data_IF_534616883505
#
_entry.id   IF_534616883505
#
_cell.length_a   1.000
_cell.length_b   1.000
_cell.length_c   1.000
_cell.angle_alpha   90.00
_cell.angle_beta   90.00
_cell.angle_gamma   90.00
#
_symmetry.space_group_name_H-M   'P 1'
#
loop_
_entity.id
_entity.type
_entity.pdbx_description
1 polymer ?
#
# COMPACT_ATOMS: atom_id res chain seq x y z
N UNK A 1 51.87 4.46 32.82
CA UNK A 1 51.89 4.01 34.29
C UNK A 1 50.22 5.10 34.07
N UNK A 2 49.25 3.99 34.35
CA UNK A 2 47.76 4.58 34.40
C UNK A 2 47.66 5.06 36.12
N UNK A 3 47.11 6.52 35.85
CA UNK A 3 46.37 7.04 36.69
C UNK A 3 45.30 7.45 36.93
N UNK A 4 44.45 6.96 38.31
CA UNK A 4 43.20 6.57 38.39
C UNK A 4 42.55 8.41 38.16
N UNK A 5 41.47 8.77 37.92
CA UNK A 5 40.70 10.25 37.93
C UNK A 5 40.88 11.15 39.24
N UNK A 6 41.60 10.58 40.32
CA UNK A 6 41.40 10.98 41.75
C UNK A 6 43.02 11.72 41.37
N UNK A 7 44.21 10.41 41.27
CA UNK A 7 45.42 10.98 41.04
C UNK A 7 45.42 12.40 40.21
N UNK A 8 44.98 11.96 38.58
CA UNK A 8 44.70 12.92 37.62
C UNK A 8 44.21 14.67 37.66
N UNK A 9 43.52 14.42 38.91
CA UNK A 9 42.53 15.51 39.90
C UNK A 9 43.55 16.07 40.90
N UNK A 10 44.23 15.07 41.40
CA UNK A 10 45.22 16.02 42.42
C UNK A 10 46.39 16.49 41.68
N UNK A 11 46.63 15.90 40.88
CA UNK A 11 47.77 16.47 39.69
C UNK A 11 47.27 17.78 38.86
N UNK A 12 46.16 18.30 38.55
CA UNK A 12 45.39 18.92 38.00
C UNK A 12 45.69 20.24 39.34
N UNK A 13 45.47 19.93 40.02
CA UNK A 13 45.03 20.84 41.24
C UNK A 13 46.41 21.26 41.68
N UNK A 14 47.80 20.44 41.88
CA UNK A 14 48.95 20.71 42.02
C UNK A 14 49.36 22.14 40.87
N UNK A 15 49.22 21.28 39.62
CA UNK A 15 49.38 22.74 38.31
C UNK A 15 48.66 24.02 38.69
N UNK A 16 47.66 23.74 38.91
CA UNK A 16 46.66 25.15 39.70
C UNK A 16 47.47 26.18 40.10
N UNK A 17 47.58 25.62 41.39
CA UNK A 17 48.75 25.90 42.48
C UNK A 17 49.39 26.57 42.20
N UNK A 18 50.68 25.76 41.39
CA UNK A 18 51.96 26.20 41.15
C UNK A 18 51.92 27.51 39.87
N UNK A 19 51.13 28.07 39.98
CA UNK A 19 50.69 28.61 38.56
C UNK A 19 50.85 28.60 37.21
N UNK A 20 50.59 27.17 37.21
CA UNK A 20 50.62 25.99 35.60
C UNK A 20 52.01 26.35 35.23
N UNK A 21 53.38 26.31 36.48
CA UNK A 21 54.57 25.83 36.23
C UNK A 21 54.45 24.44 36.22
N UNK A 22 55.09 23.58 35.38
CA UNK A 22 54.58 22.25 35.50
C UNK A 22 55.71 21.39 36.40
N UNK A 23 57.20 22.31 36.02
CA UNK A 23 58.16 21.10 37.15
C UNK A 23 57.78 21.77 38.46
N UNK A 24 57.41 22.90 38.91
CA UNK A 24 57.44 23.06 40.10
C UNK A 24 56.11 22.26 40.73
N UNK A 25 54.83 22.19 40.12
CA UNK A 25 53.43 21.44 40.01
C UNK A 25 54.30 19.66 40.20
N UNK A 26 55.23 18.96 39.71
CA UNK A 26 55.37 18.04 39.87
C UNK A 26 56.57 17.66 41.38
N UNK A 27 56.84 18.81 41.64
CA UNK A 27 57.27 18.72 43.09
C UNK A 27 56.70 18.98 43.89
N UNK A 28 55.53 19.57 43.81
CA UNK A 28 54.73 19.95 45.05
C UNK A 28 53.76 18.48 44.94
N UNK A 29 53.24 17.86 43.84
CA UNK A 29 52.90 16.36 43.89
C UNK A 29 53.68 15.44 45.00
N UNK A 30 55.01 15.47 44.36
CA UNK A 30 55.85 14.74 45.01
C UNK A 30 56.04 14.83 46.64
N UNK A 31 55.75 16.03 47.31
CA UNK A 31 56.32 16.30 48.45
C UNK A 31 54.46 15.95 49.26
N UNK A 32 53.44 16.54 48.41
CA UNK A 32 51.88 16.02 49.25
C UNK A 32 51.40 14.63 49.14
N UNK A 33 52.17 13.95 48.36
CA UNK A 33 51.74 12.51 47.71
C UNK A 33 52.83 11.62 47.89
N UNK A 34 54.06 11.13 48.75
CA UNK A 34 55.20 10.62 48.66
C UNK A 34 54.71 9.39 48.36
N UNK A 35 54.00 8.90 48.77
CA UNK A 35 53.55 7.01 48.51
C UNK A 35 53.19 7.18 46.95
N UNK A 36 52.79 8.29 46.50
CA UNK A 36 52.38 7.92 44.84
C UNK A 36 53.38 8.11 43.71
N UNK A 37 53.68 6.80 43.07
CA UNK A 37 54.54 7.50 41.82
C UNK A 37 54.37 9.06 41.38
N UNK A 38 55.71 9.73 41.38
CA UNK A 38 55.41 10.74 40.58
C UNK A 38 55.46 10.83 39.17
N UNK A 39 54.25 11.41 38.42
CA UNK A 39 54.97 11.34 36.76
C UNK A 39 55.16 12.41 36.30
N UNK A 40 55.85 12.09 35.12
CA UNK A 40 56.91 13.29 34.21
C UNK A 40 56.19 14.57 34.66
N UNK A 41 56.77 16.15 34.44
CA UNK A 41 56.14 16.89 34.74
C UNK A 41 55.03 17.81 33.39
N UNK A 42 55.52 17.03 32.54
CA UNK A 42 54.54 17.35 31.03
C UNK A 42 53.33 16.40 31.08
N UNK A 43 52.85 15.68 32.09
CA UNK A 43 51.69 14.96 32.29
C UNK A 43 50.57 15.53 32.68
N UNK A 44 51.01 16.88 33.81
CA UNK A 44 50.32 18.18 34.36
C UNK A 44 49.38 18.70 33.29
N UNK A 45 50.23 19.16 32.12
CA UNK A 45 49.99 20.42 31.08
C UNK A 45 49.20 19.16 30.36
N UNK A 46 49.27 18.37 30.29
CA UNK A 46 48.50 17.48 29.23
C UNK A 46 47.10 16.88 30.22
N UNK A 47 47.12 16.88 30.85
CA UNK A 47 45.47 16.65 31.74
C UNK A 47 45.00 17.92 31.83
N UNK A 48 45.61 19.27 32.56
CA UNK A 48 45.02 20.57 31.98
C UNK A 48 44.36 20.90 30.49
N UNK A 49 44.87 20.54 29.68
CA UNK A 49 45.03 20.93 28.38
C UNK A 49 43.64 19.85 27.65
N UNK A 50 43.33 19.06 28.30
CA UNK A 50 42.93 17.84 27.53
C UNK A 50 41.05 17.71 28.20
N UNK A 51 41.09 18.53 29.63
CA UNK A 51 40.06 18.43 30.47
C UNK A 51 39.56 20.14 29.79
N UNK A 52 40.44 21.02 29.24
CA UNK A 52 40.03 22.41 28.70
C UNK A 52 39.74 22.20 27.24
N UNK A 53 40.46 21.48 26.70
CA UNK A 53 39.27 21.16 24.94
C UNK A 53 38.67 20.02 25.02
N UNK A 54 38.41 19.17 25.90
CA UNK A 54 37.68 17.95 25.67
C UNK A 54 36.65 17.61 26.77
N UNK A 55 36.76 18.55 28.19
CA UNK A 55 35.91 18.04 29.14
C UNK A 55 36.15 16.85 29.97
N UNK A 56 37.44 16.09 29.65
CA UNK A 56 37.50 14.67 29.89
C UNK A 56 39.38 14.81 29.75
N UNK A 57 39.93 13.60 30.63
CA UNK A 57 41.33 13.44 31.20
C UNK A 57 41.75 12.94 29.44
N UNK A 58 41.19 12.51 28.80
CA UNK A 58 41.40 11.55 27.39
C UNK A 58 40.94 12.56 26.32
N UNK A 59 42.14 12.43 25.14
CA UNK A 59 41.48 12.90 24.25
C UNK A 59 40.18 11.94 23.42
N UNK A 60 39.49 11.88 22.89
CA UNK A 60 38.67 11.25 22.46
C UNK A 60 38.73 11.22 20.85
N UNK A 61 39.07 9.22 20.44
CA UNK A 61 39.70 8.67 19.72
C UNK A 61 38.46 9.04 18.24
N UNK A 62 38.48 9.72 17.39
CA UNK A 62 37.13 10.14 16.21
C UNK A 62 37.73 8.58 15.54
N UNK A 63 36.59 7.47 15.31
CA UNK A 63 36.73 6.53 14.32
C UNK A 63 36.04 7.23 12.94
N UNK A 64 36.40 7.27 11.84
CA UNK A 64 36.09 7.54 10.71
C UNK A 64 35.78 6.09 10.32
N UNK A 65 33.91 6.29 9.48
CA UNK A 65 34.44 4.67 9.22
C UNK A 65 34.17 5.05 7.80
N UNK A 66 35.35 3.80 7.50
CA UNK A 66 36.13 3.75 5.99
C UNK A 66 34.88 3.18 4.77
N UNK A 67 34.08 2.45 5.40
CA UNK A 67 32.84 1.87 4.68
C UNK A 67 32.24 3.32 4.21
N UNK A 68 31.87 4.11 4.72
CA UNK A 68 31.17 5.20 4.36
C UNK A 68 31.67 6.41 3.76
N UNK A 69 32.68 6.63 2.79
CA UNK A 69 33.18 7.52 2.28
C UNK A 69 32.47 7.82 1.11
N UNK A 70 32.55 8.81 0.70
CA UNK A 70 31.92 9.84 -0.42
C UNK A 70 31.58 9.18 -1.89
N UNK A 71 32.93 8.76 -1.95
CA UNK A 71 33.33 7.76 -3.14
C UNK A 71 32.44 6.39 -3.74
N UNK A 72 32.32 5.86 -2.04
CA UNK A 72 31.69 4.32 -1.69
C UNK A 72 30.24 4.72 -1.88
N UNK A 73 29.67 5.75 -1.38
CA UNK A 73 28.24 6.46 -1.64
C UNK A 73 28.20 6.48 -2.23
N UNK A 74 28.51 7.48 -2.96
CA UNK A 74 28.39 7.85 -4.72
C UNK A 74 28.22 6.46 -5.79
N UNK A 75 29.64 5.85 -5.41
CA UNK A 75 29.29 4.62 -6.85
C UNK A 75 28.39 3.50 -6.15
N UNK A 76 27.80 3.42 -5.32
CA UNK A 76 26.52 2.66 -4.24
C UNK A 76 25.33 3.59 -5.16
N UNK A 77 25.35 4.45 -4.74
CA UNK A 77 23.91 5.67 -5.14
C UNK A 77 23.74 5.59 -6.78
N UNK A 78 24.95 5.42 -7.64
CA UNK A 78 25.20 6.17 -9.28
C UNK A 78 24.72 4.65 -9.34
N UNK A 79 24.71 3.40 -8.92
CA UNK A 79 24.04 1.86 -9.78
C UNK A 79 22.63 1.47 -9.27
N UNK A 80 22.02 1.89 -8.00
CA UNK A 80 20.91 2.05 -7.58
C UNK A 80 20.15 3.09 -8.63
N UNK A 81 20.06 3.80 -9.05
CA UNK A 81 19.97 5.11 -9.79
C UNK A 81 19.78 4.34 -11.14
N UNK A 82 20.83 3.98 -11.87
CA UNK A 82 20.76 3.13 -13.26
C UNK A 82 20.00 2.08 -13.19
N UNK A 83 20.11 1.17 -11.94
CA UNK A 83 19.24 0.22 -11.78
C UNK A 83 18.54 -0.02 -10.84
N UNK A 84 17.07 1.04 -10.67
CA UNK A 84 16.40 0.71 -9.62
C UNK A 84 15.51 -0.63 -9.22
N UNK A 85 15.85 -2.01 -9.87
CA UNK A 85 15.46 -3.10 -10.32
C UNK A 85 17.01 -4.25 -9.01
N UNK A 86 17.74 -3.57 -9.29
CA UNK A 86 19.18 -4.14 -8.82
C UNK A 86 19.18 -4.56 -7.21
N UNK A 87 19.98 -6.05 -7.22
CA UNK A 87 19.83 -6.13 -5.47
C UNK A 87 20.56 -5.89 -4.79
N UNK A 88 20.38 -5.06 -3.87
CA UNK A 88 21.69 -4.56 -2.50
C UNK A 88 23.09 -5.96 -3.01
N UNK A 89 22.55 -6.88 -3.26
CA UNK A 89 23.88 -8.20 -3.06
C UNK A 89 24.53 -8.21 -4.18
N UNK A 90 23.91 -8.05 -5.14
CA UNK A 90 24.34 -7.50 -6.84
C UNK A 90 25.16 -6.37 -7.00
N UNK A 91 24.79 -5.50 -6.18
CA UNK A 91 25.68 -3.93 -6.06
C UNK A 91 27.00 -4.36 -5.29
N UNK A 92 26.51 -5.13 -4.14
CA UNK A 92 27.80 -5.57 -3.12
C UNK A 92 28.70 -6.24 -4.31
N UNK A 93 28.79 -7.00 -4.84
CA UNK A 93 29.36 -8.34 -5.61
C UNK A 93 30.40 -6.91 -6.56
N UNK A 94 29.25 -6.33 -7.45
CA UNK A 94 30.15 -5.35 -8.69
C UNK A 94 31.06 -4.39 -7.73
N UNK A 95 30.67 -4.50 -6.99
CA UNK A 95 31.19 -2.95 -5.95
C UNK A 95 32.42 -3.15 -5.21
N UNK A 96 32.51 -4.68 -4.75
CA UNK A 96 33.50 -5.24 -4.63
C UNK A 96 33.32 -5.05 -3.16
N UNK A 97 32.13 -4.81 -2.37
CA UNK A 97 31.65 -4.29 -0.96
C UNK A 97 30.82 -5.32 -0.39
N UNK A 98 30.91 -5.03 1.22
CA UNK A 98 30.25 -5.59 2.13
C UNK A 98 28.81 -5.08 1.96
N UNK A 99 27.84 -6.47 1.59
CA UNK A 99 26.11 -6.14 1.71
C UNK A 99 25.73 -5.33 2.93
N UNK A 100 26.45 -5.52 4.22
CA UNK A 100 25.80 -4.96 5.38
C UNK A 100 26.50 -2.69 5.19
N UNK A 101 27.47 -2.77 4.27
CA UNK A 101 28.42 -1.75 4.07
C UNK A 101 27.59 -0.74 2.85
N UNK A 102 27.01 -1.68 1.92
CA UNK A 102 25.66 -1.65 0.50
C UNK A 102 24.42 -0.55 0.96
N UNK A 103 24.25 -1.53 2.36
CA UNK A 103 22.68 -1.54 2.87
C UNK A 103 22.65 -0.58 3.71
N UNK A 104 24.18 -0.15 4.34
CA UNK A 104 24.29 1.51 5.44
C UNK A 104 24.10 2.35 4.78
N UNK A 105 24.60 2.44 3.49
CA UNK A 105 25.17 3.92 2.41
C UNK A 105 23.61 3.89 1.78
N UNK A 106 22.64 2.54 1.50
CA UNK A 106 21.16 2.79 0.83
C UNK A 106 20.56 3.83 2.34
N UNK A 107 20.43 3.15 3.31
CA UNK A 107 19.58 3.30 4.16
C UNK A 107 19.94 5.52 4.61
N UNK A 108 21.32 5.20 4.96
CA UNK A 108 21.57 6.38 4.67
C UNK A 108 20.87 7.62 3.86
N UNK A 109 21.23 7.13 2.41
CA UNK A 109 20.38 8.24 1.83
C UNK A 109 18.93 8.01 1.41
N UNK A 110 18.55 7.59 2.37
CA UNK A 110 16.93 7.05 2.55
C UNK A 110 16.22 6.38 1.21
N UNK A 111 17.10 5.12 0.75
CA UNK A 111 16.85 4.43 -0.67
C UNK A 111 16.32 2.99 0.41
N UNK A 112 14.63 2.98 -0.13
CA UNK A 112 14.02 1.77 0.65
C UNK A 112 13.79 1.31 -0.73
N UNK A 113 13.52 -0.25 -0.34
CA UNK A 113 13.25 -1.36 -1.57
C UNK A 113 11.88 -1.32 -1.28
N UNK A 114 11.28 -0.73 -2.43
CA UNK A 114 9.54 -1.06 -2.54
C UNK A 114 9.22 -2.35 -3.58
N UNK A 115 8.19 -2.96 -2.62
CA UNK A 115 7.32 -4.02 -3.62
C UNK A 115 6.47 -3.43 -4.72
N UNK A 116 6.84 -3.57 -6.00
CA UNK A 116 5.92 -3.12 -7.12
C UNK A 116 5.01 -4.25 -6.60
N UNK A 117 3.49 -3.50 -6.70
CA UNK A 117 2.39 -3.89 -7.17
C UNK A 117 1.97 -4.70 -8.38
N UNK A 118 1.37 -6.03 -7.99
CA UNK A 118 1.28 -6.89 -9.87
C UNK A 118 0.06 -5.58 -9.81
N UNK A 119 -0.09 -5.14 -11.19
CA UNK A 119 -1.42 -4.85 -11.39
C UNK A 119 -1.63 -5.50 -12.92
N UNK A 120 -2.72 -5.47 -13.65
CA UNK A 120 -2.94 -6.04 -14.82
C UNK A 120 -2.42 -5.24 -16.09
N UNK A 121 -2.07 -6.06 -17.01
CA UNK A 121 -0.81 -5.53 -17.70
C UNK A 121 -2.21 -4.37 -19.28
N UNK A 122 -1.77 -3.33 -18.99
CA UNK A 122 -2.62 -2.70 -20.19
C UNK A 122 -2.04 -3.23 -21.40
N UNK A 123 -3.06 -2.88 -22.60
CA UNK A 123 -2.33 -2.88 -23.88
C UNK A 123 -2.53 -1.57 -24.27
N UNK A 124 -2.31 -0.80 -25.31
CA UNK A 124 -1.81 0.30 -25.92
C UNK A 124 -3.23 0.66 -26.50
N UNK A 125 -4.04 -0.26 -26.68
CA UNK A 125 -5.83 0.01 -27.56
C UNK A 125 -6.62 0.39 -26.13
N UNK A 126 -6.10 -0.25 -24.91
CA UNK A 126 -6.92 0.08 -24.14
C UNK A 126 -6.95 1.37 -23.29
N UNK A 127 -6.02 2.39 -23.51
CA UNK A 127 -5.67 3.31 -22.86
C UNK A 127 -7.25 4.45 -23.68
N UNK A 128 -6.87 4.33 -24.95
CA UNK A 128 -8.28 4.81 -25.77
C UNK A 128 -9.60 5.19 -24.82
N UNK A 129 -9.65 3.05 -25.11
CA UNK A 129 -11.06 2.92 -24.78
C UNK A 129 -11.51 3.34 -22.92
N UNK A 130 -10.12 3.67 -22.32
CA UNK A 130 -10.56 4.17 -20.92
C UNK A 130 -10.69 5.96 -21.00
N UNK A 131 -9.82 6.11 -21.74
CA UNK A 131 -10.05 7.71 -21.71
C UNK A 131 -11.27 7.95 -22.63
N UNK A 132 -11.87 7.45 -23.54
CA UNK A 132 -13.81 7.22 -23.82
C UNK A 132 -14.23 7.13 -22.99
N UNK A 133 -14.04 6.24 -22.40
CA UNK A 133 -15.43 6.10 -21.23
C UNK A 133 -14.92 6.88 -19.96
N UNK A 134 -14.15 7.95 -19.72
CA UNK A 134 -13.39 8.21 -18.69
C UNK A 134 -14.24 10.18 -19.63
N UNK A 135 -13.89 10.54 -20.56
CA UNK A 135 -14.28 11.64 -21.36
C UNK A 135 -16.21 11.46 -21.54
N UNK A 136 -16.29 10.85 -21.37
CA UNK A 136 -17.91 10.37 -21.44
C UNK A 136 -18.73 11.10 -19.70
N UNK A 137 -18.02 9.85 -18.97
CA UNK A 137 -18.19 10.23 -17.24
C UNK A 137 -18.43 11.64 -17.01
N UNK A 138 -17.19 12.86 -17.48
CA UNK A 138 -17.01 13.92 -17.38
C UNK A 138 -17.75 14.75 -17.70
N UNK A 139 -18.41 14.64 -19.02
CA UNK A 139 -19.16 15.47 -20.02
C UNK A 139 -20.67 15.04 -18.94
N UNK A 140 -21.08 13.90 -18.99
CA UNK A 140 -22.51 13.48 -17.51
C UNK A 140 -22.55 14.10 -16.42
N UNK A 141 -21.27 14.28 -16.19
CA UNK A 141 -20.94 14.84 -14.42
C UNK A 141 -20.97 16.66 -14.97
N UNK A 142 -20.65 17.00 -15.87
CA UNK A 142 -20.56 18.23 -15.97
C UNK A 142 -22.37 19.14 -16.69
N UNK A 143 -23.67 18.01 -17.07
CA UNK A 143 -24.54 17.96 -17.02
C UNK A 143 -25.27 17.64 -15.94
N UNK A 144 -25.25 16.75 -15.23
CA UNK A 144 -25.58 15.99 -13.89
C UNK A 144 -24.79 15.66 -12.99
N UNK A 145 -24.50 16.91 -12.21
CA UNK A 145 -23.75 16.54 -10.65
C UNK A 145 -24.22 15.12 -10.03
N UNK A 146 -25.34 14.48 -10.24
CA UNK A 146 -25.81 13.79 -9.57
C UNK A 146 -25.47 12.25 -10.38
N UNK A 147 -25.15 12.59 -11.74
CA UNK A 147 -25.09 11.25 -12.68
C UNK A 147 -24.29 10.02 -11.97
N UNK A 148 -23.36 9.92 -10.92
CA UNK A 148 -22.59 8.81 -10.44
C UNK A 148 -23.41 8.08 -9.50
N UNK A 149 -24.76 9.14 -8.62
CA UNK A 149 -25.62 8.33 -7.34
C UNK A 149 -26.49 7.41 -8.67
N UNK A 150 -26.60 7.25 -9.75
CA UNK A 150 -27.62 6.73 -10.81
C UNK A 150 -26.50 5.47 -11.33
N UNK A 151 -25.50 5.11 -11.04
CA UNK A 151 -24.83 3.97 -11.63
C UNK A 151 -24.75 3.16 -10.74
N UNK A 152 -25.52 1.74 -11.06
CA UNK A 152 -25.52 0.32 -10.27
C UNK A 152 -24.42 -0.10 -10.68
N UNK A 153 -23.47 -0.31 -9.85
CA UNK A 153 -21.91 -0.90 -10.03
C UNK A 153 -22.67 -2.54 -9.62
N UNK A 154 -21.52 -3.20 -10.76
CA UNK A 154 -22.13 -4.17 -10.32
C UNK A 154 -20.94 -5.64 -10.69
N UNK A 155 -20.95 -6.69 -10.09
CA UNK A 155 -19.69 -7.47 -9.76
C UNK A 155 -19.60 -8.72 -9.44
N UNK A 156 -19.20 -9.96 -10.21
CA UNK A 156 -19.24 -11.24 -9.31
C UNK A 156 -18.08 -11.46 -8.90
N UNK A 157 -17.67 -12.15 -7.59
CA UNK A 157 -16.55 -12.58 -6.73
C UNK A 157 -16.83 -14.16 -6.10
N UNK A 158 -16.08 -14.92 -6.78
CA UNK A 158 -15.70 -16.34 -6.34
C UNK A 158 -14.99 -15.71 -4.76
N UNK A 159 -16.01 -16.90 -3.55
CA UNK A 159 -14.83 -17.42 -2.42
C UNK A 159 -14.07 -18.56 -2.35
N UNK A 160 -13.60 -18.88 -1.54
CA UNK A 160 -13.09 -20.21 -1.38
C UNK A 160 -12.71 -20.45 -0.05
N UNK A 161 -12.94 -21.90 0.30
CA UNK A 161 -12.97 -22.27 1.63
C UNK A 161 -11.13 -22.25 2.09
N UNK A 162 -10.62 -22.37 1.49
CA UNK A 162 -9.02 -22.13 1.78
C UNK A 162 -8.50 -21.00 1.73
N UNK A 163 -9.05 -19.72 1.67
CA UNK A 163 -8.82 -18.68 1.96
C UNK A 163 -7.48 -18.16 1.21
N UNK A 164 -7.22 -18.79 -0.32
CA UNK A 164 -6.20 -18.50 -1.56
C UNK A 164 -7.59 -17.10 -1.92
N UNK A 165 -6.80 -16.24 -1.16
CA UNK A 165 -7.40 -14.73 -1.42
C UNK A 165 -6.66 -14.01 -3.23
N UNK A 166 -7.51 -14.16 -4.08
CA UNK A 166 -6.77 -13.93 -5.81
C UNK A 166 -5.81 -12.57 -5.15
N UNK A 167 -4.33 -13.26 -5.46
CA UNK A 167 -3.28 -12.02 -4.69
C UNK A 167 -4.20 -10.49 -6.28
N UNK A 168 -4.42 -10.85 -7.69
CA UNK A 168 -4.65 -9.51 -7.95
C UNK A 168 -6.08 -8.92 -7.47
N UNK A 169 -7.05 -8.96 -6.64
CA UNK A 169 -7.73 -8.21 -6.15
C UNK A 169 -7.45 -8.06 -4.96
N UNK A 170 -6.90 -7.92 -4.65
CA UNK A 170 -5.93 -8.34 -2.81
C UNK A 170 -5.16 -6.60 -2.95
N UNK A 171 -5.40 -6.07 -2.69
CA UNK A 171 -4.61 -4.41 -1.83
C UNK A 171 -5.36 -4.50 -0.42
N UNK A 172 -4.41 -4.81 0.14
CA UNK A 172 -5.03 -4.56 2.20
C UNK A 172 -4.02 -3.28 2.43
N UNK A 173 -4.99 -2.60 2.37
CA UNK A 173 -4.75 -1.32 3.44
C UNK A 173 -5.21 -1.62 5.09
N UNK A 174 -4.51 -1.57 6.05
CA UNK A 174 -4.75 -1.50 7.37
C UNK A 174 -3.87 -1.07 8.48
N UNK A 175 -4.50 0.06 8.65
CA UNK A 175 -3.06 0.82 10.00
C UNK A 175 -2.51 -0.38 10.80
N UNK A 176 -2.93 -1.43 10.72
CA UNK A 176 -1.85 -2.31 11.78
C UNK A 176 -1.67 -3.60 10.40
N UNK A 177 -0.69 -4.37 10.95
CA UNK A 177 -0.44 -5.86 10.36
C UNK A 177 -1.31 -6.71 11.12
N UNK A 178 -2.63 -7.36 10.08
CA UNK A 178 -3.31 -8.03 10.65
C UNK A 178 -2.85 -9.58 11.09
N UNK A 179 -1.49 -9.60 10.79
CA UNK A 179 -1.03 -10.74 10.73
C UNK A 179 -1.61 -12.03 10.11
N UNK A 180 -2.26 -12.20 8.94
CA UNK A 180 -2.32 -12.89 8.27
C UNK A 180 -1.66 -14.75 8.07
N UNK A 181 -1.82 -15.70 8.35
CA UNK A 181 -1.91 -17.19 8.20
C UNK A 181 -2.55 -17.46 7.61
N UNK A 182 -1.87 -18.09 6.31
CA UNK A 182 -2.34 -19.24 4.77
C UNK A 182 -2.20 -19.97 4.78
N UNK A 183 -3.33 -21.39 5.21
CA UNK A 183 -2.82 -22.49 5.44
C UNK A 183 -3.65 -23.15 4.16
N UNK A 184 -2.53 -23.50 3.21
CA UNK A 184 -2.27 -23.77 1.69
C UNK A 184 -3.12 -24.97 1.42
N UNK A 185 -3.32 -25.50 2.06
CA UNK A 185 -3.72 -27.22 2.06
C UNK A 185 -4.86 -27.61 2.67
N UNK A 186 -5.85 -27.88 1.95
CA UNK A 186 -7.30 -28.52 2.59
C UNK A 186 -7.45 -29.90 1.03
N UNK A 187 -7.92 -31.02 1.61
CA UNK A 187 -7.95 -31.78 0.84
C UNK A 187 -9.67 -32.06 -0.03
N UNK A 188 -10.75 -31.20 0.56
CA UNK A 188 -12.06 -30.77 -0.12
C UNK A 188 -11.97 -29.18 -0.17
N UNK A 189 -12.10 -28.74 -1.75
CA UNK A 189 -12.61 -27.39 -2.27
C UNK A 189 -13.89 -27.52 -2.44
N UNK A 190 -14.35 -26.34 -1.86
CA UNK A 190 -15.76 -25.50 -2.25
C UNK A 190 -15.88 -24.62 -2.69
N UNK A 191 -16.76 -23.61 -3.29
CA UNK A 191 -16.83 -22.21 -3.94
C UNK A 191 -17.87 -21.63 -3.90
N UNK A 192 -18.19 -20.56 -3.88
CA UNK A 192 -19.12 -19.75 -3.98
C UNK A 192 -18.79 -18.53 -4.79
N UNK A 193 -19.89 -18.54 -5.92
CA UNK A 193 -19.54 -16.91 -6.82
C UNK A 193 -21.17 -16.10 -6.12
N UNK A 194 -20.52 -14.99 -6.32
CA UNK A 194 -21.16 -14.39 -5.36
C UNK A 194 -21.56 -13.08 -6.18
N UNK A 195 -22.58 -12.50 -6.20
CA UNK A 195 -23.21 -11.07 -6.79
C UNK A 195 -23.74 -9.98 -6.34
N UNK A 196 -22.98 -9.03 -6.14
CA UNK A 196 -23.33 -7.61 -5.69
C UNK A 196 -23.07 -6.88 -6.61
N UNK A 197 -24.42 -5.66 -5.83
CA UNK A 197 -24.42 -4.15 -6.74
C UNK A 197 -23.87 -3.00 -5.67
N UNK A 198 -23.49 -1.90 -5.99
CA UNK A 198 -24.21 -1.07 -5.14
C UNK A 198 -24.29 0.45 -6.21
N UNK A 199 -25.61 0.89 -5.61
CA UNK A 199 -25.79 1.95 -5.99
C UNK A 199 -26.25 2.72 -5.31
N UNK A 200 -25.65 4.35 -5.68
CA UNK A 200 -25.51 5.27 -4.69
C UNK A 200 -24.86 4.66 -3.11
N UNK A 201 -25.47 4.85 -2.14
CA UNK A 201 -25.23 4.31 -0.80
C UNK A 201 -25.84 3.26 -0.47
N UNK A 202 -26.24 1.79 -1.36
CA UNK A 202 -27.16 1.19 -1.06
C UNK A 202 -26.41 -0.36 -1.95
N UNK A 203 -26.68 -1.63 -1.01
CA UNK A 203 -25.74 -2.77 -1.11
C UNK A 203 -26.69 -3.53 -1.43
N UNK A 204 -26.65 -3.65 -2.84
CA UNK A 204 -27.89 -4.81 -3.12
C UNK A 204 -27.28 -5.97 -3.45
N UNK A 205 -28.11 -7.38 -3.02
CA UNK A 205 -27.76 -8.34 -2.77
C UNK A 205 -26.88 -8.30 -1.70
N UNK A 206 -26.00 -10.04 -1.06
CA UNK A 206 -26.12 -10.63 -2.13
C UNK A 206 -26.38 -11.73 -2.42
N UNK A 207 -26.72 -11.62 -4.32
CA UNK A 207 -26.92 -12.69 -4.66
C UNK A 207 -25.66 -13.84 -4.70
N UNK A 208 -26.59 -15.27 -4.65
CA UNK A 208 -25.31 -16.54 -5.03
C UNK A 208 -25.69 -17.47 -6.16
N UNK A 209 -24.41 -17.67 -6.67
CA UNK A 209 -24.93 -18.54 -7.64
C UNK A 209 -24.38 -19.89 -7.39
N UNK A 210 -25.08 -21.01 -7.54
CA UNK A 210 -24.90 -22.36 -7.21
C UNK A 210 -24.05 -23.01 -8.03
N UNK A 211 -24.03 -22.62 -9.24
CA UNK A 211 -23.35 -23.33 -10.46
C UNK A 211 -22.40 -22.55 -11.39
N UNK A 212 -21.44 -22.64 -12.20
CA UNK A 212 -20.83 -21.81 -13.18
C UNK A 212 -21.66 -20.76 -13.89
N UNK A 213 -21.45 -19.86 -14.33
CA UNK A 213 -22.27 -18.50 -14.64
C UNK A 213 -21.87 -18.64 -15.94
N UNK A 214 -23.21 -18.63 -16.32
CA UNK A 214 -23.40 -18.79 -18.18
C UNK A 214 -24.67 -17.77 -18.56
N UNK A 215 -24.30 -17.51 -19.82
CA UNK A 215 -25.14 -16.28 -20.09
C UNK A 215 -27.04 -16.52 -20.01
N UNK A 216 -27.19 -17.59 -19.95
CA UNK A 216 -28.30 -18.14 -19.76
C UNK A 216 -28.88 -17.86 -18.42
N UNK A 217 -28.54 -18.50 -17.09
CA UNK A 217 -28.30 -18.30 -15.96
C UNK A 217 -27.88 -16.69 -15.58
N UNK A 218 -27.32 -16.02 -16.05
CA UNK A 218 -26.83 -14.33 -15.98
C UNK A 218 -28.53 -13.91 -16.54
N UNK A 219 -28.97 -13.89 -17.28
CA UNK A 219 -30.09 -13.42 -18.21
C UNK A 219 -31.44 -13.74 -17.26
N UNK A 220 -31.52 -15.08 -16.46
CA UNK A 220 -31.86 -15.51 -15.78
C UNK A 220 -32.57 -14.33 -14.70
N UNK A 221 -31.60 -14.89 -13.93
CA UNK A 221 -30.80 -13.92 -12.85
C UNK A 221 -31.57 -11.98 -13.30
N UNK A 222 -31.25 -11.74 -14.01
CA UNK A 222 -31.44 -10.13 -14.77
C UNK A 222 -32.86 -9.65 -14.68
N UNK A 223 -33.40 -10.91 -14.95
CA UNK A 223 -35.18 -10.78 -15.50
C UNK A 223 -35.80 -11.37 -13.98
N UNK A 224 -35.58 -12.09 -13.59
CA UNK A 224 -36.32 -12.64 -12.42
C UNK A 224 -35.99 -12.41 -10.83
N UNK A 225 -34.75 -12.25 -10.44
CA UNK A 225 -33.95 -12.03 -9.37
C UNK A 225 -33.74 -10.39 -9.38
N UNK A 226 -33.16 -9.65 -10.36
CA UNK A 226 -32.56 -8.08 -9.87
C UNK A 226 -34.41 -7.53 -9.75
N UNK A 227 -35.03 -7.75 -10.02
CA UNK A 227 -36.41 -6.43 -10.17
C UNK A 227 -37.09 -6.75 -8.28
N UNK A 228 -36.06 -8.23 -7.64
CA UNK A 228 -36.56 -8.59 -6.32
C UNK A 228 -35.30 -7.62 -5.65
N UNK A 229 -33.80 -7.80 -5.87
CA UNK A 229 -33.04 -7.65 -5.04
C UNK A 229 -33.20 -5.87 -5.29
N UNK A 230 -33.93 -4.99 -6.04
CA UNK A 230 -33.88 -3.66 -6.12
C UNK A 230 -35.03 -3.26 -5.73
N UNK A 231 -35.95 -4.40 -4.88
CA UNK A 231 -37.75 -3.25 -4.27
C UNK A 231 -37.20 -2.32 -3.37
N UNK A 232 -36.28 -2.51 -2.71
CA UNK A 232 -35.83 -0.97 -1.95
C UNK A 232 -35.25 0.03 -2.00
N UNK A 233 -35.07 0.22 -3.71
CA UNK A 233 -34.87 1.08 -4.32
C UNK A 233 -35.77 2.06 -4.92
N UNK A 234 -35.77 3.15 -4.56
CA UNK A 234 -36.69 4.08 -5.13
C UNK A 234 -36.89 3.92 -6.22
N UNK A 235 -38.27 4.64 -6.94
CA UNK A 235 -38.71 4.30 -8.22
C UNK A 235 -38.12 5.15 -8.79
N UNK A 236 -37.84 6.15 -8.40
CA UNK A 236 -36.92 7.62 -9.17
C UNK A 236 -35.37 7.06 -9.82
N UNK A 237 -35.24 6.65 -8.17
CA UNK A 237 -33.46 6.10 -8.84
C UNK A 237 -33.43 4.72 -9.88
N UNK A 238 -34.56 3.88 -9.71
CA UNK A 238 -34.65 2.89 -10.65
C UNK A 238 -35.12 3.31 -12.36
N UNK A 239 -35.90 4.38 -12.37
CA UNK A 239 -35.91 4.68 -13.68
C UNK A 239 -34.97 5.45 -13.92
N UNK A 240 -33.97 6.05 -13.66
CA UNK A 240 -32.76 6.71 -14.01
C UNK A 240 -31.55 6.05 -14.01
N UNK A 241 -31.80 4.34 -13.43
CA UNK A 241 -30.64 3.87 -13.66
C UNK A 241 -29.79 3.28 -14.80
N UNK A 242 -28.64 3.59 -14.22
CA UNK A 242 -27.09 2.95 -15.35
C UNK A 242 -27.14 1.79 -14.90
N UNK A 243 -26.57 0.42 -15.75
CA UNK A 243 -26.30 -0.35 -15.45
C UNK A 243 -24.89 -0.48 -16.40
N UNK A 244 -23.50 -0.96 -14.60
CA UNK A 244 -22.70 -1.26 -15.23
C UNK A 244 -21.92 -3.03 -15.00
N UNK A 245 -21.41 -3.37 -15.96
CA UNK A 245 -21.21 -4.64 -15.84
C UNK A 245 -19.62 -5.00 -16.85
N UNK A 246 -18.47 -5.72 -16.00
CA UNK A 246 -17.67 -5.86 -16.68
C UNK A 246 -17.84 -6.98 -17.97
N UNK A 247 -16.48 -7.33 -18.79
CA UNK A 247 -16.59 -7.93 -20.20
C UNK A 247 -16.79 -9.00 -19.90
N UNK A 248 -17.13 -10.32 -18.83
CA UNK A 248 -16.93 -11.44 -18.52
C UNK A 248 -17.78 -12.11 -19.72
N UNK A 249 -17.45 -13.51 -20.48
CA UNK A 249 -18.31 -13.73 -21.66
C UNK A 249 -19.79 -14.40 -21.26
N UNK A 250 -20.18 -14.09 -20.26
CA UNK A 250 -21.68 -14.13 -19.45
C UNK A 250 -22.18 -13.21 -19.75
N UNK A 251 -21.63 -12.06 -19.64
CA UNK A 251 -22.23 -10.71 -20.13
C UNK A 251 -22.81 -10.36 -21.31
N UNK A 252 -21.59 -10.92 -22.40
CA UNK A 252 -21.52 -9.97 -23.61
C UNK A 252 -21.97 -11.37 -24.36
N UNK A 253 -23.19 -12.33 -23.77
CA UNK A 253 -23.98 -12.70 -24.92
C UNK A 253 -25.39 -11.73 -25.75
N UNK A 254 -25.71 -12.65 -26.87
CA UNK A 254 -26.81 -11.47 -27.64
C UNK A 254 -27.89 -11.87 -26.85
N UNK A 255 -28.50 -12.39 -25.71
CA UNK A 255 -29.52 -12.42 -25.04
C UNK A 255 -29.79 -11.43 -24.39
N UNK A 256 -28.06 -11.44 -23.61
CA UNK A 256 -27.87 -10.38 -22.76
C UNK A 256 -28.22 -9.18 -22.96
N UNK A 257 -27.35 -8.71 -24.02
CA UNK A 257 -26.84 -7.02 -24.39
C UNK A 257 -28.33 -6.84 -25.01
N UNK A 258 -29.15 -8.02 -26.01
CA UNK A 258 -30.70 -7.38 -26.29
C UNK A 258 -31.54 -6.89 -25.42
N UNK A 259 -31.19 -8.06 -23.87
CA UNK A 259 -32.15 -7.47 -22.77
C UNK A 259 -32.09 -6.18 -22.15
N UNK A 260 -30.27 -5.93 -22.20
CA UNK A 260 -29.98 -4.65 -21.62
C UNK A 260 -30.48 -3.45 -21.53
N UNK A 261 -30.16 -3.58 -23.50
CA UNK A 261 -30.73 -2.85 -24.65
C UNK A 261 -32.10 -1.98 -24.15
N UNK A 262 -33.32 -3.52 -23.83
CA UNK A 262 -34.65 -3.29 -23.64
C UNK A 262 -35.18 -2.79 -22.74
N UNK A 263 -33.90 -2.81 -21.67
CA UNK A 263 -34.46 -2.09 -20.04
C UNK A 263 -34.10 -1.13 -19.84
N UNK A 264 -32.86 -0.65 -20.33
CA UNK A 264 -31.70 0.61 -20.02
C UNK A 264 -32.02 1.58 -20.75
N UNK A 265 -32.56 0.84 -22.39
CA UNK A 265 -31.85 1.95 -24.02
C UNK A 265 -30.52 1.36 -23.92
N UNK A 266 -30.10 2.32 -25.17
CA UNK A 266 -28.79 2.16 -25.58
C UNK A 266 -27.81 3.64 -24.56
N UNK A 267 -28.60 4.14 -23.99
CA UNK A 267 -27.57 5.14 -23.28
C UNK A 267 -27.23 4.85 -21.73
N UNK A 268 -27.96 3.80 -21.01
CA UNK A 268 -27.93 3.57 -19.59
C UNK A 268 -27.57 2.76 -18.90
N UNK A 269 -26.86 1.59 -20.10
CA UNK A 269 -25.85 0.50 -19.72
C UNK A 269 -24.19 0.61 -20.10
N UNK A 270 -23.52 0.26 -19.27
CA UNK A 270 -22.09 0.16 -19.69
C UNK A 270 -21.52 -1.26 -19.54
N UNK A 271 -21.08 -1.49 -20.52
CA UNK A 271 -20.58 -2.96 -20.79
C UNK A 271 -19.49 -2.78 -21.80
N UNK A 272 -18.98 -4.22 -22.52
CA UNK A 272 -18.04 -3.93 -23.17
C UNK A 272 -18.46 -3.93 -24.55
N UNK A 273 -20.11 -4.38 -24.76
CA UNK A 273 -20.62 -3.93 -26.07
C UNK A 273 -22.01 -3.04 -25.75
N UNK A 274 -22.06 -2.15 -25.14
CA UNK A 274 -22.87 -1.18 -25.12
C UNK A 274 -22.40 -0.47 -26.16
N UNK A 275 -24.12 0.23 -26.61
CA UNK A 275 -24.06 0.86 -28.08
C UNK A 275 -23.60 2.35 -28.06
N UNK A 276 -23.63 3.22 -26.62
CA UNK A 276 -22.78 4.16 -27.09
C UNK A 276 -21.40 4.39 -26.16
N UNK A 277 -21.48 4.01 -25.33
CA UNK A 277 -20.29 3.98 -23.93
C UNK A 277 -19.77 2.97 -23.90
N UNK A 278 -18.79 2.28 -24.47
CA UNK A 278 -18.03 0.86 -23.66
C UNK A 278 -17.30 0.70 -22.57
N UNK A 279 -17.82 -0.13 -21.44
CA UNK A 279 -17.14 0.04 -20.44
C UNK A 279 -15.40 -0.53 -20.97
N UNK A 280 -14.80 -0.11 -20.35
CA UNK A 280 -13.19 -0.10 -20.77
C UNK A 280 -12.59 -1.91 -20.27
N UNK A 281 -12.12 -2.29 -21.58
CA UNK A 281 -11.18 -3.90 -20.48
C UNK A 281 -10.66 -3.68 -19.68
N UNK A 282 -10.19 -4.84 -18.88
CA UNK A 282 -8.78 -4.88 -17.50
C UNK A 282 -8.75 -2.93 -16.87
N UNK A 283 -9.99 -2.90 -16.38
CA UNK A 283 -10.07 -1.67 -15.88
C UNK A 283 -11.01 -1.92 -14.60
N UNK A 284 -10.41 -3.04 -13.50
CA UNK A 284 -10.84 -2.81 -12.42
C UNK A 284 -10.66 -1.69 -11.27
N UNK A 285 -9.41 -1.13 -11.40
CA UNK A 285 -9.39 0.46 -10.91
C UNK A 285 -10.25 1.36 -10.95
N UNK A 286 -11.37 1.01 -12.21
CA UNK A 286 -12.56 2.02 -12.38
C UNK A 286 -13.68 1.62 -12.07
N UNK A 287 -13.79 0.02 -11.33
CA UNK A 287 -15.02 -0.46 -10.40
C UNK A 287 -15.20 -0.76 -8.97
N UNK A 288 -16.06 -0.02 -8.27
CA UNK A 288 -16.40 0.19 -6.98
C UNK A 288 -15.97 -1.30 -6.32
N UNK A 289 -16.65 -2.09 -7.30
CA UNK A 289 -17.00 -3.38 -6.80
C UNK A 289 -15.27 -4.59 -6.50
N UNK A 290 -14.07 -4.07 -7.50
CA UNK A 290 -13.11 -4.62 -7.56
C UNK A 290 -12.30 -3.47 -6.43
N UNK A 291 -12.34 -2.26 -7.23
CA UNK A 291 -11.04 -1.75 -6.27
C UNK A 291 -11.45 -1.06 -4.54
N UNK A 292 -12.79 -1.68 -3.85
CA UNK A 292 -13.08 -1.37 -2.53
C UNK A 292 -13.79 -2.59 -2.03
N UNK A 293 -14.56 -2.50 -2.86
CA UNK A 293 -15.92 -3.77 -2.03
C UNK A 293 -15.97 -4.98 -1.57
N UNK A 294 -15.09 -5.90 -2.48
CA UNK A 294 -14.43 -7.13 -2.84
C UNK A 294 -13.27 -7.65 -1.80
N UNK A 295 -12.35 -6.47 -1.51
CA UNK A 295 -10.93 -6.15 -0.54
C UNK A 295 -11.75 -6.12 0.48
N UNK A 296 -12.92 -5.31 0.55
CA UNK A 296 -13.53 -5.13 2.16
C UNK A 296 -13.83 -6.44 2.34
N UNK A 297 -14.89 -6.96 1.78
CA UNK A 297 -15.82 -8.10 2.20
C UNK A 297 -14.52 -9.24 2.73
N UNK A 298 -14.04 -9.68 1.51
CA UNK A 298 -12.94 -10.59 1.82
C UNK A 298 -12.08 -10.69 2.75
N UNK A 299 -11.75 -9.71 3.35
CA UNK A 299 -10.79 -9.19 4.94
C UNK A 299 -12.00 -9.56 6.14
N UNK A 300 -13.32 -9.28 6.05
CA UNK A 300 -13.83 -9.42 7.17
C UNK A 300 -14.40 -10.89 7.09
N UNK A 301 -14.49 -11.12 6.24
CA UNK A 301 -14.94 -12.80 5.61
C UNK A 301 -13.98 -14.08 6.29
N UNK A 302 -12.80 -13.65 6.04
CA UNK A 302 -12.08 -14.40 6.52
C UNK A 302 -10.94 -13.99 7.37
N UNK A 303 -11.58 -13.54 8.69
CA UNK A 303 -11.05 -13.33 9.80
C UNK A 303 -11.22 -14.83 10.05
N UNK A 304 -12.48 -15.84 10.17
CA UNK A 304 -12.36 -16.56 10.80
C UNK A 304 -12.34 -17.76 10.05
N UNK A 305 -12.46 -19.07 10.32
CA UNK A 305 -12.22 -20.08 9.30
C UNK A 305 -13.90 -20.28 8.70
N UNK A 306 -14.47 -20.20 7.88
CA UNK A 306 -15.84 -21.22 7.66
C UNK A 306 -15.35 -22.74 7.16
N UNK A 307 -16.10 -23.37 7.25
CA UNK A 307 -15.94 -24.94 7.47
C UNK A 307 -16.95 -25.36 6.48
N UNK A 308 -18.60 -24.82 6.57
CA UNK A 308 -19.36 -24.92 5.69
C UNK A 308 -19.73 -24.15 4.37
N UNK A 309 -20.03 -24.57 2.94
CA UNK A 309 -20.31 -23.44 1.84
C UNK A 309 -21.86 -22.66 3.06
N UNK A 310 -22.65 -22.89 3.92
CA UNK A 310 -23.70 -22.40 4.41
C UNK A 310 -23.25 -21.30 5.58
N UNK A 311 -22.41 -21.85 5.96
CA UNK A 311 -22.20 -20.63 7.05
C UNK A 311 -21.37 -19.49 6.45
N UNK A 312 -20.42 -19.53 5.31
CA UNK A 312 -19.73 -18.80 4.25
C UNK A 312 -20.87 -17.70 4.27
N UNK A 313 -22.20 -18.42 3.49
CA UNK A 313 -23.05 -17.69 2.83
C UNK A 313 -23.66 -17.04 3.70
N UNK A 314 -23.86 -17.33 4.84
CA UNK A 314 -24.36 -16.51 6.33
C UNK A 314 -23.34 -15.68 6.54
N UNK A 315 -22.05 -15.71 6.68
CA UNK A 315 -21.07 -14.90 6.71
C UNK A 315 -20.83 -13.47 6.11
N UNK A 316 -21.53 -14.40 4.53
CA UNK A 316 -20.95 -12.63 3.84
C UNK A 316 -22.20 -11.75 3.91
N UNK A 317 -23.57 -12.52 3.98
CA UNK A 317 -24.52 -11.85 4.26
C UNK A 317 -24.66 -10.70 5.59
N UNK A 318 -23.82 -11.28 6.72
CA UNK A 318 -23.76 -10.74 7.75
C UNK A 318 -22.61 -9.59 7.42
N UNK A 319 -21.36 -10.10 7.07
CA UNK A 319 -20.15 -8.64 6.82
C UNK A 319 -21.10 -7.75 5.97
N UNK A 320 -22.00 -8.15 4.49
CA UNK A 320 -22.78 -7.25 4.31
C UNK A 320 -23.71 -6.10 4.81
N UNK A 321 -24.21 -6.73 5.09
CA UNK A 321 -25.21 -5.70 6.36
C UNK A 321 -24.48 -5.06 7.52
N UNK A 322 -23.09 -5.13 7.64
CA UNK A 322 -22.36 -4.40 8.60
C UNK A 322 -21.67 -3.03 8.25
N UNK A 323 -21.67 -3.09 6.47
CA UNK A 323 -20.82 -2.17 5.64
C UNK A 323 -22.06 -0.71 6.09
N UNK A 324 -21.29 0.21 6.30
CA UNK A 324 -22.15 1.51 6.23
C UNK A 324 -22.15 2.21 5.26
N UNK A 325 -23.73 2.87 4.87
CA UNK A 325 -24.25 3.69 3.63
C UNK A 325 -23.26 4.74 3.50
N UNK A 326 -22.66 5.37 4.34
CA UNK A 326 -21.74 6.43 4.14
C UNK A 326 -20.01 5.92 3.62
N UNK A 327 -19.95 4.47 3.70
CA UNK A 327 -18.76 4.20 3.28
C UNK A 327 -19.04 4.20 1.73
N UNK A 328 -20.33 2.90 1.35
CA UNK A 328 -21.06 2.99 0.36
C UNK A 328 -21.35 4.42 -0.66
N UNK A 329 -21.20 5.28 0.08
CA UNK A 329 -22.06 6.70 -0.99
C UNK A 329 -20.66 7.23 -1.30
N UNK A 330 -19.39 7.11 -0.83
CA UNK A 330 -18.12 7.81 -0.15
C UNK A 330 -17.40 6.87 -1.65
N UNK A 331 -17.81 5.68 -1.24
CA UNK A 331 -17.26 4.71 -2.77
C UNK A 331 -17.37 4.83 -3.68
N UNK A 332 -19.07 5.10 -4.04
CA UNK A 332 -19.42 5.21 -5.34
C UNK A 332 -19.14 6.84 -5.85
N UNK A 333 -18.91 7.67 -4.75
CA UNK A 333 -18.79 9.31 -5.53
C UNK A 333 -17.70 9.75 -5.36
N UNK A 334 -17.03 10.23 -4.57
CA UNK A 334 -15.75 10.70 -4.32
C UNK A 334 -14.73 10.30 -4.60
N UNK A 335 -14.51 8.63 -4.60
CA UNK A 335 -13.47 7.78 -4.88
C UNK A 335 -13.70 7.59 -6.05
N UNK A 336 -14.68 6.83 -6.69
CA UNK A 336 -15.04 7.52 -8.08
C UNK A 336 -14.33 8.31 -8.89
N UNK A 337 -15.15 9.48 -8.85
CA UNK A 337 -14.62 11.05 -9.43
C UNK A 337 -12.99 11.31 -9.09
N UNK A 338 -12.59 10.88 -8.36
CA UNK A 338 -10.89 10.47 -8.07
C UNK A 338 -10.04 9.90 -9.05
N UNK A 339 -10.60 8.90 -8.63
CA UNK A 339 -9.92 7.40 -10.04
C UNK A 339 -10.05 8.11 -11.39
N UNK A 340 -11.49 8.71 -11.46
CA UNK A 340 -11.83 9.06 -13.03
C UNK A 340 -10.63 10.23 -13.42
N UNK A 341 -10.59 11.23 -12.67
CA UNK A 341 -9.53 12.32 -12.99
C UNK A 341 -7.71 11.84 -12.99
N UNK A 342 -7.81 11.17 -12.08
CA UNK A 342 -6.04 10.16 -12.04
C UNK A 342 -6.08 9.45 -13.36
N UNK A 343 -7.12 8.69 -13.74
CA UNK A 343 -6.97 8.14 -15.08
C UNK A 343 -6.93 8.76 -16.21
N UNK A 344 -7.54 9.93 -16.27
CA UNK A 344 -7.42 11.19 -16.99
C UNK A 344 -6.06 11.95 -17.07
N UNK A 345 -5.46 12.22 -15.88
CA UNK A 345 -4.28 12.78 -15.59
C UNK A 345 -2.96 12.37 -16.10
N UNK A 346 -3.36 10.51 -16.25
CA UNK A 346 -2.45 9.54 -16.65
C UNK A 346 -2.61 8.99 -17.84
N UNK A 347 -3.42 9.59 -18.82
CA UNK A 347 -3.63 9.80 -20.24
C UNK A 347 -4.75 7.69 -20.39
N UNK A 348 -4.95 7.70 -19.63
CA UNK A 348 -5.50 6.38 -19.82
C UNK A 348 -4.74 5.40 -19.61
N UNK A 349 -3.63 5.52 -18.43
CA UNK A 349 -2.12 4.32 -17.93
C UNK A 349 -3.19 4.24 -16.75
N UNK A 350 -2.32 3.29 -15.90
CA UNK A 350 -2.28 2.86 -15.05
C UNK A 350 -2.05 3.96 -13.95
N UNK A 351 -2.26 4.05 -12.98
CA UNK A 351 -2.66 5.06 -12.20
C UNK A 351 -2.70 4.75 -10.45
N UNK A 352 -2.73 3.53 -10.12
CA UNK A 352 -3.18 3.03 -9.12
C UNK A 352 -1.82 3.13 -8.05
N UNK A 353 -0.27 3.34 -8.40
CA UNK A 353 0.35 3.89 -7.68
C UNK A 353 0.36 5.42 -7.26
N UNK A 354 -0.47 6.17 -7.83
CA UNK A 354 -0.54 7.86 -7.18
C UNK A 354 -1.69 7.62 -6.26
N UNK A 355 -2.63 7.05 -6.20
CA UNK A 355 -3.43 6.76 -4.93
C UNK A 355 -2.93 6.89 -3.39
N UNK A 356 -1.31 6.70 -3.78
CA UNK A 356 -0.61 5.68 -2.47
C UNK A 356 0.07 7.04 -1.73
N UNK A 357 0.33 7.96 -2.13
CA UNK A 357 0.68 9.06 -1.80
C UNK A 357 0.23 10.62 -1.52
N UNK A 358 -0.91 10.76 -0.34
CA UNK A 358 -0.84 11.93 0.37
C UNK A 358 -0.79 11.66 2.07
#
# INVERSE_FOLDING_TARGET
MFYSNKEKSDMLSCYIEMAKNTRAAARLYKTQYPDRPCPEHTRFYVLYKNMREYGSFIKPKSRVSTAINVDNSFSVLAKLIENPHISLRTVAEELNMTYSSVQRIAKKHKYHAYLANPVQQLLASDYERRLNFIAHCMVKLEEDPQFLTNILWTDEAKFHNNGHVNHHNNHYWNHSNPHWINETNKQVRWSVNVWCGIIDEHLIGPYFFEENLNGNKYLGFLKDDIPILLENISLQQRLNLIWQQDGAPAHNTLAVRAYLNKMYGDNNWFGTHSPIIQWPPRSPDLSVLDFFFWGHLKNEVYKEKCNSVEELKQRIRYCCNRIENSILKKSTSSEVLKRLHLCLTEDGKQFEHKLKYK
#
